data_IF_023032538011
#
_entry.id   IF_023032538011
#
_cell.length_a   1.000
_cell.length_b   1.000
_cell.length_c   1.000
_cell.angle_alpha   90.00
_cell.angle_beta   90.00
_cell.angle_gamma   90.00
#
_symmetry.space_group_name_H-M   'P 1'
#
loop_
_entity.id
_entity.type
_entity.pdbx_description
1 polymer ?
#
# COMPACT_ATOMS: atom_id res chain seq x y z
N UNK A 1 8.38 7.53 27.31
CA UNK A 1 7.38 6.84 27.39
C UNK A 1 6.96 5.54 26.59
N UNK A 2 8.01 4.25 27.34
CA UNK A 2 7.88 3.12 26.79
C UNK A 2 6.41 2.16 26.85
N UNK A 3 5.60 1.90 26.20
CA UNK A 3 4.48 1.30 26.90
C UNK A 3 3.42 1.54 25.51
N UNK A 4 3.33 2.07 24.22
CA UNK A 4 2.26 2.09 23.31
C UNK A 4 2.62 0.73 22.63
N UNK A 5 2.60 -0.09 22.87
CA UNK A 5 2.41 -1.75 22.17
C UNK A 5 0.75 -1.37 21.26
N UNK A 6 1.16 -1.01 19.98
CA UNK A 6 -0.62 -1.53 19.20
C UNK A 6 -0.81 -2.17 19.10
N UNK A 7 -1.69 -2.83 18.22
CA UNK A 7 -2.57 -4.61 18.22
C UNK A 7 -1.58 -5.29 17.04
N UNK A 8 -0.48 -4.62 16.85
CA UNK A 8 0.24 -5.49 15.68
C UNK A 8 -0.88 -5.95 14.43
N UNK A 9 -1.92 -4.64 14.29
CA UNK A 9 -2.57 -4.91 12.88
C UNK A 9 -2.21 -3.63 12.04
N UNK A 10 -2.09 -4.23 10.71
CA UNK A 10 -1.77 -3.68 9.20
C UNK A 10 0.03 -3.82 9.47
N UNK A 11 0.36 -4.86 9.61
CA UNK A 11 1.90 -4.82 9.41
C UNK A 11 2.39 -5.31 7.80
N UNK A 12 3.42 -4.30 7.61
CA UNK A 12 3.73 -4.71 6.18
C UNK A 12 4.18 -6.00 5.93
N UNK A 13 3.98 -6.75 5.10
CA UNK A 13 4.71 -7.70 4.10
C UNK A 13 5.87 -7.75 3.82
N UNK A 14 6.65 -9.03 3.83
CA UNK A 14 7.85 -8.79 2.93
C UNK A 14 7.56 -9.07 1.68
N UNK A 15 6.93 -9.37 0.91
CA UNK A 15 5.98 -9.16 -0.82
C UNK A 15 5.85 -7.73 -0.69
N UNK A 16 5.33 -6.85 -0.07
CA UNK A 16 5.42 -5.70 -0.08
C UNK A 16 6.96 -4.47 -0.24
N UNK A 17 7.24 -5.24 0.93
CA UNK A 17 8.54 -4.57 0.94
C UNK A 17 9.53 -5.03 -0.68
N UNK A 18 9.14 -5.96 -0.83
CA UNK A 18 10.36 -6.67 -2.60
C UNK A 18 9.38 -5.95 -3.98
N UNK A 19 8.21 -5.93 -3.31
CA UNK A 19 7.91 -4.80 -4.90
C UNK A 19 8.12 -3.48 -5.05
N UNK A 20 8.73 -3.18 -4.00
CA UNK A 20 9.82 -1.53 -4.61
C UNK A 20 11.09 -2.42 -5.15
N UNK A 21 11.46 -1.05 -5.93
CA UNK A 21 13.05 -1.16 -6.53
C UNK A 21 14.28 -0.86 -5.37
N UNK A 22 14.86 -1.44 -5.39
CA UNK A 22 16.07 -1.31 -4.17
C UNK A 22 16.48 0.52 -3.52
N UNK A 23 16.21 1.32 -5.01
CA UNK A 23 16.72 2.72 -4.44
C UNK A 23 15.60 3.54 -4.52
N UNK A 24 14.40 2.84 -3.81
CA UNK A 24 12.91 4.05 -4.02
C UNK A 24 13.09 4.14 -2.71
N UNK A 25 13.60 5.27 -3.00
CA UNK A 25 13.25 6.40 -1.44
C UNK A 25 12.18 6.33 -0.24
N UNK A 26 11.33 5.76 -1.12
CA UNK A 26 10.04 5.80 -0.18
C UNK A 26 10.01 4.55 0.53
N UNK A 27 10.55 3.58 -0.16
CA UNK A 27 10.80 2.46 1.49
C UNK A 27 11.32 3.22 2.55
N UNK A 28 11.69 3.91 3.25
CA UNK A 28 12.40 4.76 4.36
C UNK A 28 11.14 5.27 4.77
N UNK A 29 10.03 5.47 4.10
CA UNK A 29 8.75 6.57 4.23
C UNK A 29 7.91 5.52 4.58
N UNK A 30 7.81 4.03 4.30
CA UNK A 30 6.94 3.65 4.16
C UNK A 30 6.79 2.24 5.61
N UNK A 31 8.13 1.90 5.57
CA UNK A 31 8.71 0.55 6.88
C UNK A 31 9.85 0.97 7.48
N UNK A 32 9.52 0.52 8.97
CA UNK A 32 11.14 0.72 10.11
C UNK A 32 11.11 -0.79 10.39
N UNK A 33 12.09 -0.99 10.70
CA UNK A 33 12.94 -2.14 11.19
C UNK A 33 13.25 -2.03 12.66
N UNK A 34 13.92 -3.23 12.85
CA UNK A 34 14.71 -3.41 14.31
C UNK A 34 15.56 -2.19 14.51
N UNK A 35 15.60 -1.60 15.42
CA UNK A 35 16.75 -0.45 15.38
C UNK A 35 16.17 1.49 14.82
N UNK A 36 15.23 1.55 14.02
CA UNK A 36 14.28 2.78 13.97
C UNK A 36 13.71 3.44 14.81
N UNK A 37 13.85 4.65 14.76
CA UNK A 37 12.71 5.23 15.07
C UNK A 37 11.48 5.80 14.70
N UNK A 38 10.42 5.77 15.48
CA UNK A 38 9.35 6.90 15.20
C UNK A 38 9.80 7.83 14.87
N UNK A 39 8.68 8.72 14.24
CA UNK A 39 9.19 10.32 14.60
C UNK A 39 9.02 10.95 15.31
N UNK A 40 10.31 11.34 16.04
CA UNK A 40 10.66 12.25 17.47
C UNK A 40 10.31 11.33 18.65
N UNK A 41 10.26 9.94 17.98
CA UNK A 41 10.62 8.84 19.50
C UNK A 41 12.27 9.26 20.00
N UNK A 42 12.36 8.82 21.35
CA UNK A 42 13.67 8.74 21.82
C UNK A 42 14.23 7.38 21.32
N UNK A 43 13.12 6.32 21.63
CA UNK A 43 13.71 4.86 21.59
C UNK A 43 13.82 4.32 19.95
N UNK A 44 14.68 3.34 20.27
CA UNK A 44 14.36 2.68 19.16
C UNK A 44 13.23 1.36 19.46
N UNK A 45 13.25 1.42 17.92
CA UNK A 45 11.85 0.22 17.51
C UNK A 45 12.19 -1.49 17.60
N UNK A 46 11.78 -2.06 19.00
CA UNK A 46 12.18 -3.77 18.38
C UNK A 46 10.75 -4.16 17.71
N UNK A 47 11.22 -4.96 16.74
CA UNK A 47 9.99 -5.19 15.26
C UNK A 47 10.19 -7.09 15.55
N UNK A 48 10.68 -7.17 17.03
CA UNK A 48 10.86 -9.04 16.64
C UNK A 48 9.85 -9.60 17.02
N UNK A 49 8.48 -9.22 17.40
CA UNK A 49 7.43 -10.22 17.22
C UNK A 49 6.36 -9.50 15.97
N UNK A 50 6.78 -8.74 14.98
CA UNK A 50 6.30 -8.71 13.63
C UNK A 50 7.08 -9.75 12.70
N UNK A 51 5.74 -10.41 12.08
CA UNK A 51 6.42 -12.22 11.12
C UNK A 51 7.02 -11.21 10.30
N UNK A 52 6.95 -10.26 9.38
CA UNK A 52 8.25 -9.67 8.63
C UNK A 52 9.49 -9.01 9.29
N UNK A 53 9.24 -8.82 10.26
CA UNK A 53 10.23 -7.40 11.24
C UNK A 53 9.64 -6.44 10.45
N UNK A 54 9.15 -6.06 9.94
CA UNK A 54 8.61 -4.61 9.24
C UNK A 54 7.42 -4.17 10.00
N UNK A 55 7.75 -2.69 10.37
CA UNK A 55 6.10 -1.97 10.87
C UNK A 55 5.92 -0.75 9.77
N UNK A 56 4.85 -0.35 10.35
CA UNK A 56 3.96 0.59 8.82
C UNK A 56 4.66 2.06 10.14
N UNK A 57 5.31 2.71 9.30
CA UNK A 57 5.82 4.01 9.10
C UNK A 57 4.76 5.21 8.45
N UNK A 58 4.60 4.72 7.72
CA UNK A 58 3.62 5.94 6.90
C UNK A 58 2.56 6.56 7.97
N UNK A 59 1.76 5.76 8.63
CA UNK A 59 0.49 5.70 8.97
C UNK A 59 1.03 6.13 10.47
N UNK A 60 2.34 6.04 10.99
CA UNK A 60 2.50 6.33 12.51
C UNK A 60 2.34 8.02 12.86
N UNK A 61 1.83 7.83 13.72
CA UNK A 61 1.44 9.57 14.60
C UNK A 61 2.94 10.16 15.26
N UNK A 62 3.29 11.26 14.88
CA UNK A 62 4.52 11.51 15.64
C UNK A 62 4.35 11.74 16.87
N UNK A 63 5.58 11.44 17.63
CA UNK A 63 5.86 11.39 19.35
C UNK A 63 5.33 12.70 19.89
N UNK A 64 5.69 13.84 19.21
CA UNK A 64 4.86 15.42 19.67
C UNK A 64 3.53 15.29 20.15
N UNK A 65 3.04 14.54 18.67
CA UNK A 65 1.52 14.55 18.77
C UNK A 65 0.63 13.44 19.84
N UNK A 66 1.66 12.85 20.16
CA UNK A 66 1.26 11.40 20.95
C UNK A 66 0.54 12.04 22.79
N UNK A 67 1.11 13.30 23.40
CA UNK A 67 1.07 14.03 24.35
C UNK A 67 -0.29 14.25 24.96
N UNK A 68 -1.28 13.49 25.91
CA UNK A 68 -2.19 13.34 26.22
C UNK A 68 -3.52 12.56 25.26
N UNK A 69 -2.27 11.81 24.55
CA UNK A 69 -3.21 11.02 23.53
C UNK A 69 -4.30 9.85 24.17
N UNK A 70 -5.28 9.85 23.86
CA UNK A 70 -6.43 9.06 23.96
C UNK A 70 -6.21 7.89 22.54
N UNK A 71 -5.75 6.98 23.57
CA UNK A 71 -5.91 5.71 21.90
C UNK A 71 -7.14 5.36 21.43
N UNK A 72 -8.31 5.94 21.86
CA UNK A 72 -9.35 5.93 21.20
C UNK A 72 -9.54 7.26 20.73
N UNK A 73 -8.77 8.68 20.72
CA UNK A 73 -9.69 9.76 20.17
C UNK A 73 -7.84 10.15 19.47
N UNK A 74 -8.11 10.22 18.18
CA UNK A 74 -6.78 10.28 17.28
C UNK A 74 -7.51 11.77 16.36
N UNK A 75 -6.51 12.74 16.85
CA UNK A 75 -6.76 14.25 16.21
C UNK A 75 -6.29 13.90 14.60
N UNK A 76 -6.35 12.69 14.16
CA UNK A 76 -5.81 12.62 12.87
C UNK A 76 -6.78 12.25 11.91
N UNK A 77 -6.81 13.18 10.95
CA UNK A 77 -7.79 12.89 9.59
C UNK A 77 -7.73 11.72 8.58
N UNK A 78 -8.03 10.74 8.43
CA UNK A 78 -7.77 9.70 7.75
C UNK A 78 -8.02 10.21 6.43
N UNK A 79 -7.17 10.05 5.64
CA UNK A 79 -7.02 10.41 4.34
C UNK A 79 -7.44 9.08 2.92
N UNK A 80 -8.68 9.97 2.66
CA UNK A 80 -9.45 8.61 1.51
C UNK A 80 -8.78 8.88 0.10
N UNK A 81 -8.26 10.08 -0.18
CA UNK A 81 -7.96 10.37 -1.09
C UNK A 81 -7.18 11.16 -1.23
N UNK A 82 -5.84 11.11 -2.37
CA UNK A 82 -5.04 12.03 -2.44
C UNK A 82 -4.53 12.27 -3.73
N UNK A 83 -3.70 13.07 -3.99
CA UNK A 83 -3.43 13.96 -5.66
C UNK A 83 -2.99 12.64 -6.17
N UNK A 84 -1.75 12.09 -5.60
CA UNK A 84 -1.16 11.14 -6.66
C UNK A 84 -2.05 9.94 -6.94
N UNK A 85 -2.73 9.77 -5.74
CA UNK A 85 -4.15 8.52 -6.17
C UNK A 85 -4.70 8.99 -7.53
N UNK A 86 -5.13 10.22 -7.66
CA UNK A 86 -6.12 10.80 -8.76
C UNK A 86 -5.17 10.80 -10.04
N UNK A 87 -3.82 11.06 -10.24
CA UNK A 87 -2.90 11.23 -11.33
C UNK A 87 -2.53 9.28 -11.48
N UNK A 88 -2.61 8.72 -10.62
CA UNK A 88 -2.47 7.32 -10.93
C UNK A 88 -3.93 6.53 -11.53
N UNK A 89 -5.11 6.89 -11.38
CA UNK A 89 -5.90 6.57 -11.90
C UNK A 89 -6.44 7.24 -13.06
N UNK A 90 -5.94 8.47 -13.79
CA UNK A 90 -5.90 9.15 -14.50
C UNK A 90 -4.85 8.46 -15.45
N UNK A 91 -3.59 7.95 -15.42
CA UNK A 91 -2.81 7.39 -16.28
C UNK A 91 -3.31 5.87 -16.56
N UNK A 92 -3.88 4.99 -15.51
CA UNK A 92 -4.59 3.94 -15.93
C UNK A 92 -5.64 4.45 -16.82
N UNK A 93 -6.56 4.96 -16.58
CA UNK A 93 -7.53 5.60 -17.54
C UNK A 93 -7.25 5.76 -18.84
N UNK A 94 -6.03 6.87 -18.97
CA UNK A 94 -5.66 6.96 -20.28
C UNK A 94 -4.95 5.82 -20.92
N UNK A 95 -4.32 5.05 -20.57
CA UNK A 95 -3.91 3.98 -21.03
C UNK A 95 -4.65 3.00 -21.71
N UNK A 96 -6.32 2.58 -20.40
CA UNK A 96 -7.02 1.71 -20.92
C UNK A 96 -7.86 2.08 -22.33
N UNK A 97 -7.94 3.45 -22.56
CA UNK A 97 -8.22 3.70 -23.50
C UNK A 97 -7.43 4.26 -24.88
N UNK A 98 -6.26 3.49 -24.88
CA UNK A 98 -5.27 3.36 -26.21
C UNK A 98 -4.49 4.82 -25.97
N UNK A 99 -4.23 5.22 -25.05
CA UNK A 99 -3.28 6.57 -25.05
C UNK A 99 -2.21 6.49 -24.31
N UNK A 100 -1.47 5.50 -24.29
CA UNK A 100 -0.58 4.96 -23.38
C UNK A 100 0.68 6.39 -23.38
N UNK A 101 1.04 6.60 -24.21
CA UNK A 101 1.95 8.07 -24.38
C UNK A 101 0.95 9.51 -23.85
N UNK A 102 0.20 9.43 -23.20
CA UNK A 102 -0.62 10.17 -22.66
C UNK A 102 -0.68 9.98 -21.21
N UNK A 103 -0.76 8.85 -20.50
CA UNK A 103 -0.28 8.18 -19.54
C UNK A 103 1.06 8.73 -18.93
N UNK A 104 1.74 8.30 -19.46
CA UNK A 104 3.24 8.90 -19.09
C UNK A 104 3.62 10.01 -18.30
N UNK A 105 3.11 11.57 -18.69
CA UNK A 105 3.27 12.43 -17.32
C UNK A 105 2.50 12.08 -16.06
N UNK A 106 1.63 11.66 -15.93
CA UNK A 106 1.07 11.15 -14.67
C UNK A 106 1.39 10.57 -14.02
N UNK A 107 1.63 9.77 -14.33
CA UNK A 107 2.63 8.32 -13.91
C UNK A 107 4.27 9.23 -13.30
N UNK A 108 4.57 9.74 -13.98
CA UNK A 108 6.09 9.99 -13.82
C UNK A 108 6.47 11.55 -13.18
N UNK A 109 4.97 12.44 -12.61
CA UNK A 109 5.07 13.06 -11.96
C UNK A 109 5.27 12.53 -10.60
N UNK A 110 4.08 11.56 -10.32
CA UNK A 110 4.28 10.98 -8.73
C UNK A 110 5.64 10.37 -8.64
N UNK A 111 6.28 9.78 -10.34
CA UNK A 111 7.64 9.17 -9.56
C UNK A 111 8.87 10.30 -9.16
N UNK A 112 8.79 11.58 -10.52
CA UNK A 112 9.22 12.88 -9.72
C UNK A 112 9.30 12.96 -8.17
N UNK A 113 8.22 13.29 -7.58
CA UNK A 113 8.07 13.64 -6.36
C UNK A 113 8.51 12.52 -5.67
N UNK A 114 8.62 11.70 -5.82
CA UNK A 114 9.31 10.43 -4.77
C UNK A 114 10.58 10.38 -5.00
N UNK A 115 11.11 10.86 -6.54
CA UNK A 115 12.83 11.35 -6.49
C UNK A 115 13.38 12.25 -5.33
N UNK A 116 12.58 13.41 -5.30
CA UNK A 116 12.35 14.76 -4.69
C UNK A 116 12.69 14.07 -3.00
N UNK A 117 11.95 13.13 -3.05
CA UNK A 117 11.89 12.79 -1.67
C UNK A 117 13.14 12.58 -0.77
N UNK A 118 13.65 13.34 -0.12
CA UNK A 118 14.52 12.83 1.06
C UNK A 118 14.66 11.74 1.85
N UNK A 119 15.39 10.35 1.79
CA UNK A 119 15.23 9.60 2.55
C UNK A 119 15.00 9.86 3.75
N UNK A 120 13.94 9.29 4.92
CA UNK A 120 14.22 9.39 5.85
C UNK A 120 15.45 8.78 6.47
N UNK A 121 16.15 9.03 7.34
CA UNK A 121 17.13 7.84 8.12
C UNK A 121 16.38 7.87 9.34
N UNK A 122 15.61 6.81 10.01
CA UNK A 122 14.82 6.46 10.65
C UNK A 122 15.07 6.09 12.32
N UNK A 123 16.64 6.15 11.74
CA UNK A 123 17.40 5.99 13.35
C UNK A 123 18.01 7.27 13.79
N UNK A 124 18.01 8.39 12.49
CA UNK A 124 18.34 9.99 13.36
C UNK A 124 17.12 10.34 13.60
N UNK A 125 17.64 11.43 14.81
CA UNK A 125 16.36 12.44 14.83
C UNK A 125 16.07 13.31 13.71
N UNK A 126 14.91 13.60 13.88
CA UNK A 126 14.01 13.54 11.96
C UNK A 126 14.20 14.64 11.81
N UNK A 127 14.97 16.00 12.87
CA UNK A 127 15.45 17.08 11.65
C UNK A 127 16.47 16.83 10.98
N UNK A 128 17.33 16.16 10.87
CA UNK A 128 18.24 15.72 9.51
C UNK A 128 18.28 15.80 8.26
N UNK A 129 17.67 16.92 7.80
CA UNK A 129 17.22 16.68 6.07
C UNK A 129 18.73 16.55 5.45
N UNK A 130 18.44 14.83 5.25
CA UNK A 130 18.74 14.25 4.40
C UNK A 130 19.28 14.85 2.51
N UNK A 131 19.31 15.23 1.71
CA UNK A 131 19.76 15.77 0.73
C UNK A 131 19.27 14.65 -0.36
N UNK A 132 18.28 14.78 -1.33
CA UNK A 132 18.25 13.87 -2.11
C UNK A 132 19.59 13.90 -2.82
N UNK A 133 20.54 12.68 -2.73
CA UNK A 133 21.50 12.59 -3.21
C UNK A 133 20.90 11.99 -4.72
N UNK A 134 21.16 12.74 -5.92
CA UNK A 134 20.44 12.93 -7.55
C UNK A 134 20.89 11.72 -7.72
N UNK A 135 20.86 10.53 -7.03
CA UNK A 135 20.93 9.19 -7.57
C UNK A 135 19.85 8.94 -8.49
N UNK A 136 20.47 8.16 -9.59
CA UNK A 136 19.11 7.76 -10.82
C UNK A 136 18.04 6.81 -10.51
N UNK A 137 17.42 6.86 -9.12
CA UNK A 137 16.49 5.97 -8.09
C UNK A 137 15.46 6.53 -9.12
N UNK A 138 14.20 5.35 -9.11
CA UNK A 138 13.24 5.64 -10.30
C UNK A 138 13.02 6.64 -11.72
N UNK A 139 13.68 6.08 -12.53
CA UNK A 139 14.26 6.79 -13.55
C UNK A 139 11.90 6.97 -14.42
N UNK A 140 12.45 7.86 -14.93
CA UNK A 140 10.96 8.36 -16.15
C UNK A 140 10.75 6.60 -16.76
N UNK A 141 9.20 6.72 -16.74
CA UNK A 141 8.85 5.54 -17.87
C UNK A 141 8.90 5.96 -19.06
N UNK A 142 9.09 5.49 -19.73
CA UNK A 142 8.68 5.53 -21.36
C UNK A 142 8.04 4.81 -22.27
N UNK A 143 7.64 3.57 -21.47
CA UNK A 143 7.14 2.24 -22.14
C UNK A 143 5.97 2.81 -22.67
N UNK A 144 5.42 2.16 -23.88
CA UNK A 144 4.28 2.79 -24.61
C UNK A 144 3.58 1.59 -25.14
N UNK A 145 4.06 0.35 -24.99
CA UNK A 145 3.08 -0.90 -24.99
C UNK A 145 2.16 -0.82 -24.03
N UNK A 146 0.66 -0.91 -24.21
CA UNK A 146 -0.38 -0.43 -23.52
C UNK A 146 -0.48 -1.69 -22.10
N UNK A 147 -0.07 -3.08 -22.39
CA UNK A 147 -0.24 -3.96 -21.48
C UNK A 147 0.76 -4.01 -20.85
N UNK A 148 2.16 -3.76 -20.83
CA UNK A 148 3.05 -3.30 -20.38
C UNK A 148 3.07 -1.56 -19.53
N UNK A 149 2.50 -0.85 -20.12
CA UNK A 149 2.69 0.15 -19.13
C UNK A 149 1.42 -0.14 -18.05
N UNK A 150 0.66 -0.75 -18.23
CA UNK A 150 -0.67 -1.07 -17.11
C UNK A 150 0.06 -2.15 -16.44
N UNK A 151 0.85 -2.82 -16.21
CA UNK A 151 1.57 -3.55 -15.33
C UNK A 151 2.48 -2.60 -14.20
N UNK A 152 2.83 -1.41 -15.00
CA UNK A 152 3.90 -0.59 -14.12
C UNK A 152 2.91 0.29 -13.42
N UNK A 153 1.78 1.14 -14.16
CA UNK A 153 0.97 1.35 -13.17
C UNK A 153 0.64 1.03 -12.27
N UNK A 154 0.31 -0.73 -12.36
CA UNK A 154 -0.21 -1.08 -11.06
C UNK A 154 0.62 -1.40 -9.77
N UNK A 155 2.00 -1.55 -10.31
CA UNK A 155 3.37 -1.90 -9.43
C UNK A 155 3.24 -0.41 -8.90
N UNK A 156 3.17 0.74 -9.31
CA UNK A 156 3.73 2.30 -9.06
C UNK A 156 2.46 2.56 -8.11
N UNK A 157 1.23 2.29 -8.61
CA UNK A 157 0.25 2.38 -7.46
C UNK A 157 0.12 1.46 -5.95
N UNK A 158 0.87 0.28 -6.30
CA UNK A 158 1.26 -0.38 -4.94
C UNK A 158 2.33 -0.33 -4.29
N UNK A 159 2.91 0.56 -4.99
CA UNK A 159 4.59 0.75 -4.27
C UNK A 159 3.65 2.67 -3.00
N UNK A 160 3.15 3.55 -4.01
CA UNK A 160 2.69 4.91 -4.22
C UNK A 160 2.02 4.62 -2.92
N UNK A 161 0.63 3.82 -3.11
CA UNK A 161 -0.52 3.94 -2.32
C UNK A 161 -0.20 2.48 -0.68
N UNK A 162 1.19 2.37 -0.71
CA UNK A 162 1.30 1.32 0.27
C UNK A 162 0.67 1.71 1.67
N UNK A 163 0.25 0.78 2.35
CA UNK A 163 0.09 0.85 3.71
C UNK A 163 -1.52 1.93 3.97
N UNK A 164 -1.91 2.08 3.07
CA UNK A 164 -3.32 3.15 2.35
C UNK A 164 -4.99 2.26 2.30
N UNK A 165 -4.47 1.13 2.61
CA UNK A 165 -5.74 0.26 2.47
C UNK A 165 -6.34 -0.28 0.95
N UNK A 166 -5.46 0.45 0.07
CA UNK A 166 -5.96 0.64 -1.60
C UNK A 166 -5.66 -1.22 -2.12
N UNK A 167 -4.75 -1.82 -1.44
CA UNK A 167 -4.09 -3.18 -2.08
C UNK A 167 -5.38 -4.25 -2.69
N UNK A 168 -5.74 -4.74 -1.88
CA UNK A 168 -7.54 -5.63 -1.92
C UNK A 168 -8.69 -4.93 -2.52
N UNK A 169 -8.66 -3.54 -2.85
CA UNK A 169 -9.50 -3.44 -4.11
C UNK A 169 -8.98 -2.91 -5.27
N UNK A 170 -7.44 -2.77 -5.57
CA UNK A 170 -6.71 -2.99 -6.16
C UNK A 170 -7.26 -4.31 -7.12
N UNK A 171 -6.74 -4.95 -6.22
CA UNK A 171 -6.59 -6.24 -7.18
C UNK A 171 -7.60 -7.27 -7.53
N UNK A 172 -9.16 -6.53 -6.67
CA UNK A 172 -10.68 -7.06 -6.79
C UNK A 172 -10.53 -6.54 -7.92
N UNK A 173 -10.76 -4.80 -8.67
CA UNK A 173 -11.14 -4.44 -9.37
C UNK A 173 -10.19 -5.10 -11.07
N UNK A 174 -9.13 -5.38 -10.71
CA UNK A 174 -8.33 -5.49 -11.57
C UNK A 174 -8.37 -7.01 -11.83
N UNK A 175 -9.28 -7.89 -11.16
CA UNK A 175 -9.58 -9.45 -11.45
C UNK A 175 -8.41 -10.43 -11.26
N UNK A 176 -7.47 -9.73 -10.28
CA UNK A 176 -6.16 -10.44 -10.42
C UNK A 176 -5.93 -11.08 -8.56
N UNK A 177 -6.53 -10.55 -7.82
CA UNK A 177 -6.78 -10.90 -6.17
C UNK A 177 -6.37 -12.42 -6.37
N UNK A 178 -7.38 -13.27 -6.88
CA UNK A 178 -7.08 -14.78 -6.23
C UNK A 178 -5.49 -15.42 -7.36
N UNK A 179 -5.11 -15.08 -8.33
CA UNK A 179 -3.95 -15.08 -8.87
C UNK A 179 -2.88 -14.55 -8.06
N UNK A 180 -3.04 -13.38 -7.75
CA UNK A 180 -1.53 -12.67 -6.66
C UNK A 180 -1.74 -13.49 -5.31
N UNK A 181 -2.77 -13.86 -4.66
CA UNK A 181 -2.97 -14.15 -3.44
C UNK A 181 -2.54 -15.91 -3.14
N UNK A 182 -2.96 -16.72 -4.31
CA UNK A 182 -2.53 -17.77 -4.39
C UNK A 182 -0.89 -17.88 -4.45
N UNK A 183 -0.07 -17.28 -5.38
CA UNK A 183 1.08 -17.29 -5.56
C UNK A 183 2.19 -16.79 -4.52
N UNK A 184 1.37 -15.68 -3.56
CA UNK A 184 1.83 -15.23 -2.84
C UNK A 184 2.04 -16.40 -1.19
N UNK A 185 0.77 -17.54 -1.48
CA UNK A 185 0.01 -18.21 -0.39
C UNK A 185 1.71 -19.51 -0.90
N UNK A 186 1.77 -19.64 -2.23
CA UNK A 186 3.20 -20.24 -1.96
C UNK A 186 4.41 -20.15 -2.13
N UNK A 187 4.77 -18.55 -2.52
CA UNK A 187 5.99 -17.96 -2.40
C UNK A 187 6.49 -18.17 -0.60
N UNK A 188 5.57 -17.87 -0.06
CA UNK A 188 5.51 -17.89 1.36
C UNK A 188 4.98 -19.15 2.47
N UNK A 189 4.81 -19.59 2.18
CA UNK A 189 4.26 -20.86 2.62
C UNK A 189 2.78 -21.06 3.34
N UNK A 190 2.23 -19.99 3.30
CA UNK A 190 1.01 -19.90 4.06
C UNK A 190 -0.40 -19.98 3.18
N UNK A 191 -1.06 -20.29 4.30
CA UNK A 191 -2.61 -20.79 4.03
C UNK A 191 -3.75 -18.83 3.39
N UNK A 192 -3.09 -18.32 3.48
CA UNK A 192 -3.17 -16.54 3.12
C UNK A 192 -3.95 -16.44 2.01
N UNK A 193 -4.97 -16.94 1.89
CA UNK A 193 -5.93 -16.53 0.06
C UNK A 193 -5.50 -17.67 -0.60
N UNK A 194 -4.72 -18.87 0.07
CA UNK A 194 -4.96 -20.02 -0.75
C UNK A 194 -6.47 -20.50 -1.70
N UNK A 195 -7.18 -20.09 -0.78
CA UNK A 195 -8.64 -21.25 -1.14
C UNK A 195 -9.21 -19.82 -1.45
N UNK A 196 -9.12 -18.70 -2.22
CA UNK A 196 -9.82 -18.39 -2.89
C UNK A 196 -10.11 -18.58 -4.31
N UNK A 197 -11.73 -18.32 -4.48
CA UNK A 197 -12.26 -19.66 -5.40
C UNK A 197 -12.28 -17.87 -6.60
N UNK A 198 -11.82 -17.74 -7.84
CA UNK A 198 -12.31 -16.84 -8.64
C UNK A 198 -13.69 -16.51 -9.60
N UNK A 199 -14.36 -17.94 -9.59
CA UNK A 199 -15.61 -17.87 -9.94
C UNK A 199 -16.55 -17.38 -8.76
N UNK A 200 -16.34 -17.35 -7.52
CA UNK A 200 -17.30 -16.88 -6.31
C UNK A 200 -16.58 -15.68 -5.71
N UNK A 201 -15.66 -15.55 -5.03
CA UNK A 201 -15.39 -14.89 -4.24
C UNK A 201 -14.81 -13.70 -4.49
N UNK A 202 -14.91 -13.03 -5.95
CA UNK A 202 -15.15 -11.92 -5.89
C UNK A 202 -16.58 -10.61 -5.61
N UNK A 203 -17.37 -11.17 -5.17
CA UNK A 203 -19.06 -10.60 -4.32
C UNK A 203 -19.43 -12.31 -3.14
N UNK A 204 -19.73 -11.25 -2.50
CA UNK A 204 -20.01 -11.40 -1.17
C UNK A 204 -21.49 -12.11 -1.56
N UNK A 205 -21.46 -13.32 -0.63
CA UNK A 205 -23.21 -13.84 -0.79
C UNK A 205 -24.26 -12.79 -0.19
N UNK A 206 -25.17 -12.35 -1.07
CA UNK A 206 -26.75 -11.68 -0.64
C UNK A 206 -26.82 -12.72 0.82
N UNK A 207 -27.28 -12.19 1.77
CA UNK A 207 -27.35 -12.71 3.16
C UNK A 207 -29.45 -12.93 2.82
N UNK A 208 -29.70 -14.72 3.40
CA UNK A 208 -30.26 -15.22 3.20
C UNK A 208 -31.63 -14.54 3.56
N UNK A 209 -31.66 -13.63 4.92
CA UNK A 209 -32.77 -13.10 5.16
C UNK A 209 -33.28 -11.90 3.87
N UNK A 210 -32.53 -11.09 2.96
CA UNK A 210 -32.53 -10.17 2.09
C UNK A 210 -33.18 -10.98 0.91
N UNK A 211 -33.01 -12.18 0.34
CA UNK A 211 -33.53 -13.03 -0.57
C UNK A 211 -35.16 -13.54 0.19
N UNK A 212 -35.35 -13.42 1.24
CA UNK A 212 -36.51 -14.05 1.93
C UNK A 212 -37.57 -13.26 1.62
N UNK A 213 -37.12 -11.24 2.13
CA UNK A 213 -38.04 -10.39 2.31
C UNK A 213 -37.90 -10.16 0.79
N UNK A 214 -37.26 -10.32 0.05
CA UNK A 214 -37.12 -10.09 -1.38
C UNK A 214 -38.33 -11.10 -1.61
N UNK A 215 -39.23 -12.29 -1.67
CA UNK A 215 -40.11 -13.20 -2.05
C UNK A 215 -38.81 -14.42 -2.98
N UNK A 216 -37.50 -14.30 -2.81
CA UNK A 216 -36.82 -15.05 -3.75
C UNK A 216 -36.62 -14.68 -5.38
N UNK A 217 -36.66 -13.05 -5.22
CA UNK A 217 -36.63 -11.91 -6.57
C UNK A 217 -35.55 -12.51 -6.92
N UNK A 218 -34.62 -11.86 -5.33
CA UNK A 218 -33.13 -11.69 -5.68
C UNK A 218 -32.19 -13.83 -5.83
N UNK A 219 -31.97 -13.45 -6.75
CA UNK A 219 -30.94 -14.66 -7.22
C UNK A 219 -29.74 -14.56 -6.53
N UNK A 220 -28.85 -15.48 -5.60
CA UNK A 220 -27.89 -15.38 -5.44
C UNK A 220 -26.83 -15.04 -6.27
N UNK A 221 -26.07 -14.69 -5.76
CA UNK A 221 -24.31 -14.48 -6.28
C UNK A 221 -24.15 -15.89 -6.77
N UNK A 222 -22.86 -16.04 -7.99
CA UNK A 222 -22.49 -17.29 -8.53
C UNK A 222 -21.79 -18.24 -7.58
N UNK A 223 -21.58 -19.39 -6.87
CA UNK A 223 -20.61 -20.19 -6.07
C UNK A 223 -21.36 -19.66 -4.65
N UNK A 224 -22.68 -19.33 -4.56
CA UNK A 224 -23.30 -19.24 -2.78
C UNK A 224 -24.32 -20.18 -3.08
#
# INVERSE_FOLDING_TARGET
ISGYQGYGFHVPTQDLHDAFDADDPRITYVFTQTGDRYKGDTEAQDNAESPSGYHDYKMTVPAVEKTGFDVWMISYNIRLIRYSDVLLMYAEVLNENGKPGLALPYLNDVRERARKTNPIDPRRDQQAYIPATTTNTLPDITETDQKRLKEIIWKERRCELAMEGWRRDDLMRQKRFGTVMRAYATKYNTSKGANFRDDRDYLFPIPQGERDKSNNILSQNPGF
#
